data_IF_167671486024
#
_entry.id   IF_167671486024
#
_cell.length_a   1.000
_cell.length_b   1.000
_cell.length_c   1.000
_cell.angle_alpha   90.00
_cell.angle_beta   90.00
_cell.angle_gamma   90.00
#
_symmetry.space_group_name_H-M   'P 1'
#
loop_
_entity.id
_entity.type
_entity.pdbx_description
1 polymer ?
#
# COMPACT_ATOMS: atom_id res chain seq x y z
N UNK A 1 3.82 -22.98 7.34
CA UNK A 1 3.07 -22.08 8.47
C UNK A 1 1.86 -22.60 8.55
N UNK A 2 1.10 -22.64 9.92
CA UNK A 2 0.11 -22.88 10.40
C UNK A 2 -1.00 -21.81 10.01
N UNK A 3 -2.21 -21.96 9.12
CA UNK A 3 -2.84 -21.59 7.96
C UNK A 3 -4.45 -22.12 9.27
N UNK A 4 -5.59 -21.28 9.22
CA UNK A 4 -6.53 -21.88 9.00
C UNK A 4 -7.36 -22.25 7.85
N UNK A 5 -6.99 -21.19 7.00
CA UNK A 5 -7.16 -21.83 5.28
C UNK A 5 -6.23 -21.76 4.65
N UNK A 6 -6.19 -22.24 3.25
CA UNK A 6 -4.98 -22.11 2.18
C UNK A 6 -5.56 -20.65 1.35
N UNK A 7 -4.29 -19.67 1.43
CA UNK A 7 -5.01 -18.70 0.36
C UNK A 7 -5.50 -19.28 -0.96
N UNK A 8 -6.32 -18.30 -1.12
CA UNK A 8 -6.95 -18.39 -2.57
C UNK A 8 -6.50 -17.84 -3.53
N UNK A 9 -6.19 -19.29 -4.80
CA UNK A 9 -5.88 -18.36 -6.41
C UNK A 9 -6.71 -17.18 -6.90
N UNK A 10 -6.13 -15.87 -6.97
CA UNK A 10 -6.56 -14.99 -7.15
C UNK A 10 -7.24 -15.33 -8.63
N UNK A 11 -8.38 -14.86 -9.14
CA UNK A 11 -8.43 -14.59 -10.44
C UNK A 11 -7.58 -13.79 -11.62
N UNK A 12 -7.51 -13.86 -13.00
CA UNK A 12 -7.18 -12.68 -13.50
C UNK A 12 -7.75 -11.60 -13.34
N UNK A 13 -6.92 -10.52 -13.90
CA UNK A 13 -7.20 -9.38 -13.79
C UNK A 13 -8.06 -8.90 -14.90
N UNK A 14 -8.99 -8.12 -14.50
CA UNK A 14 -10.11 -7.64 -15.78
C UNK A 14 -9.34 -7.23 -17.08
N UNK A 15 -9.75 -8.11 -17.98
CA UNK A 15 -8.66 -7.60 -19.46
C UNK A 15 -8.73 -6.28 -19.80
N UNK A 16 -9.79 -5.30 -19.47
CA UNK A 16 -9.74 -3.60 -19.72
C UNK A 16 -10.07 -3.48 -18.13
N UNK A 17 -8.98 -2.80 -17.89
CA UNK A 17 -9.01 -1.91 -16.40
C UNK A 17 -9.87 -1.34 -15.93
N UNK A 18 -10.15 -1.18 -14.63
CA UNK A 18 -11.09 -0.22 -14.05
C UNK A 18 -10.85 1.40 -14.14
N UNK A 19 -11.48 1.87 -14.51
CA UNK A 19 -11.16 3.76 -14.68
C UNK A 19 -11.52 3.82 -12.95
N UNK A 20 -10.46 4.17 -12.72
CA UNK A 20 -10.01 4.87 -11.26
C UNK A 20 -10.58 6.36 -11.14
N UNK A 21 -11.64 6.92 -10.03
CA UNK A 21 -11.61 7.96 -9.70
C UNK A 21 -11.49 8.28 -8.35
N UNK A 22 -11.46 9.70 -7.89
CA UNK A 22 -11.14 10.00 -6.74
C UNK A 22 -12.37 9.19 -5.93
N UNK A 23 -12.53 8.94 -5.12
CA UNK A 23 -13.59 8.64 -3.70
C UNK A 23 -14.18 9.45 -3.32
N UNK A 24 -15.94 9.33 -3.43
CA UNK A 24 -16.52 10.60 -2.45
C UNK A 24 -15.74 10.87 -1.41
N UNK A 25 -16.00 12.77 -1.21
CA UNK A 25 -15.69 12.81 -0.19
C UNK A 25 -14.32 13.06 0.13
N UNK A 26 -12.71 12.57 -0.97
CA UNK A 26 -11.59 12.93 -1.11
C UNK A 26 -11.04 13.87 -1.75
N UNK A 27 -12.14 14.27 -2.64
CA UNK A 27 -11.84 15.27 -3.95
C UNK A 27 -11.10 17.08 -3.05
N UNK A 28 -10.26 16.81 -3.62
CA UNK A 28 -9.41 18.58 -3.57
C UNK A 28 -10.11 19.41 -4.45
N UNK A 29 -10.10 20.73 -3.76
CA UNK A 29 -10.21 21.77 -4.72
C UNK A 29 -9.60 21.72 -6.42
N UNK A 30 -10.08 21.71 -7.50
CA UNK A 30 -9.33 22.04 -8.78
C UNK A 30 -9.01 20.23 -9.17
N UNK A 31 -9.43 19.51 -8.47
CA UNK A 31 -8.61 18.03 -8.94
C UNK A 31 -8.76 17.65 -10.37
N UNK A 32 -9.95 17.97 -10.85
CA UNK A 32 -10.45 17.51 -12.06
C UNK A 32 -9.73 18.37 -13.44
N UNK A 33 -9.90 20.00 -13.10
CA UNK A 33 -9.31 20.52 -13.44
C UNK A 33 -7.78 20.53 -13.86
N UNK A 34 -6.89 20.23 -12.68
CA UNK A 34 -5.79 19.88 -12.99
C UNK A 34 -5.04 18.26 -13.60
N UNK A 35 -6.18 17.95 -13.56
CA UNK A 35 -5.51 16.51 -13.37
C UNK A 35 -5.13 15.26 -12.66
N UNK A 36 -5.34 15.70 -11.52
CA UNK A 36 -4.31 15.34 -10.29
C UNK A 36 -4.71 13.60 -10.09
N UNK A 37 -3.97 12.89 -9.39
CA UNK A 37 -3.84 11.82 -9.24
C UNK A 37 -5.25 11.09 -8.52
N UNK A 38 -6.28 10.30 -9.03
CA UNK A 38 -7.04 10.05 -8.23
C UNK A 38 -6.23 9.26 -6.50
N UNK A 39 -7.72 9.51 -5.69
CA UNK A 39 -7.43 9.06 -4.15
C UNK A 39 -8.58 8.04 -3.91
N UNK A 40 -7.93 7.09 -3.77
CA UNK A 40 -9.07 5.97 -3.44
C UNK A 40 -8.87 4.68 -2.22
N UNK A 41 -9.70 4.21 -2.20
CA UNK A 41 -9.57 3.10 -0.96
C UNK A 41 -10.15 1.66 -1.56
N UNK A 42 -10.85 2.08 -2.68
CA UNK A 42 -11.28 0.60 -3.25
C UNK A 42 -10.73 0.50 -4.72
N UNK A 43 -10.64 -0.40 -5.54
CA UNK A 43 -10.90 -0.88 -6.85
C UNK A 43 -11.90 -1.37 -7.22
N UNK A 44 -12.75 -0.66 -8.47
CA UNK A 44 -14.15 -0.55 -8.37
C UNK A 44 -14.70 -1.87 -9.35
N UNK A 45 -14.06 -3.23 -8.91
CA UNK A 45 -14.07 -4.63 -9.76
C UNK A 45 -15.15 -4.80 -8.62
N UNK A 46 -15.42 -6.55 -9.86
CA UNK A 46 -16.69 -6.93 -8.82
C UNK A 46 -15.94 -8.62 -7.85
N UNK A 47 -14.70 -8.93 -8.59
CA UNK A 47 -14.07 -10.15 -8.27
C UNK A 47 -14.17 -9.76 -6.62
N UNK A 48 -14.06 -11.29 -6.19
CA UNK A 48 -13.66 -11.04 -4.47
C UNK A 48 -11.98 -11.01 -4.41
N UNK A 49 -11.59 -10.23 -4.49
CA UNK A 49 -10.10 -9.65 -4.69
C UNK A 49 -10.16 -8.42 -3.50
N UNK A 50 -8.94 -8.83 -2.58
CA UNK A 50 -8.31 -7.70 -1.45
C UNK A 50 -6.74 -7.23 -2.24
N UNK A 51 -6.42 -6.28 -2.02
CA UNK A 51 -5.05 -5.67 -2.14
C UNK A 51 -4.33 -5.59 -0.44
N UNK A 52 -3.61 -6.09 -0.53
CA UNK A 52 -2.90 -6.42 0.87
C UNK A 52 -1.64 -5.14 0.78
N UNK A 53 -1.67 -3.66 1.17
CA UNK A 53 -0.61 -3.12 1.16
C UNK A 53 0.19 -2.87 2.69
N UNK A 54 1.11 -2.63 2.41
CA UNK A 54 2.51 -2.32 3.51
C UNK A 54 3.03 -1.27 3.96
N UNK A 55 3.12 -0.51 4.80
CA UNK A 55 3.60 0.95 4.92
C UNK A 55 4.77 1.33 5.82
N UNK A 56 5.62 1.86 5.54
CA UNK A 56 7.20 2.13 6.36
C UNK A 56 8.34 1.75 6.05
N UNK A 57 8.51 0.45 6.01
CA UNK A 57 9.65 -0.02 6.29
C UNK A 57 10.50 -0.46 7.47
N UNK A 58 9.77 -0.10 8.60
CA UNK A 58 10.37 -0.44 10.00
C UNK A 58 10.95 -1.07 10.27
N UNK A 59 10.03 -2.17 10.30
CA UNK A 59 10.44 -3.59 10.57
C UNK A 59 11.03 -4.79 9.59
N UNK A 60 11.91 -5.25 9.45
CA UNK A 60 12.62 -6.13 8.74
C UNK A 60 12.88 -7.49 8.90
N UNK A 61 11.89 -8.05 9.39
CA UNK A 61 11.53 -9.24 9.66
C UNK A 61 12.22 -10.94 8.29
N UNK A 62 13.39 -10.83 8.66
CA UNK A 62 13.05 -12.50 7.55
C UNK A 62 12.43 -13.48 7.23
N UNK A 63 11.44 -13.90 8.42
CA UNK A 63 10.48 -15.01 8.58
C UNK A 63 9.67 -14.75 7.65
N UNK A 64 8.67 -12.94 7.40
CA UNK A 64 7.99 -12.34 6.88
C UNK A 64 8.36 -12.84 5.64
N UNK A 65 9.60 -12.16 4.91
CA UNK A 65 9.61 -12.87 3.30
C UNK A 65 9.54 -13.93 3.68
N UNK A 66 10.13 -14.79 4.05
CA UNK A 66 9.72 -16.33 3.35
C UNK A 66 8.75 -17.25 3.88
N UNK A 67 7.62 -16.69 4.71
CA UNK A 67 6.01 -16.80 4.99
C UNK A 67 5.57 -16.05 3.29
N UNK A 68 5.64 -15.24 3.01
CA UNK A 68 5.07 -14.37 1.55
C UNK A 68 5.47 -15.16 0.64
N UNK A 69 6.53 -15.35 0.64
CA UNK A 69 7.34 -16.56 -0.67
C UNK A 69 6.43 -17.62 -0.89
N UNK A 70 6.70 -18.59 0.60
CA UNK A 70 6.11 -19.84 0.57
C UNK A 70 5.01 -19.93 0.22
N UNK A 71 4.22 -18.90 0.66
CA UNK A 71 2.42 -19.16 0.53
C UNK A 71 1.87 -18.53 -0.78
N UNK A 72 2.87 -17.45 -1.82
CA UNK A 72 2.79 -17.05 -2.95
C UNK A 72 2.00 -15.87 -2.94
N UNK A 73 2.03 -15.16 -1.71
CA UNK A 73 1.33 -13.71 -1.14
C UNK A 73 1.69 -12.79 -2.23
N UNK A 74 1.42 -11.94 -3.15
CA UNK A 74 1.09 -10.89 -3.45
C UNK A 74 0.68 -9.21 -2.35
N UNK A 75 2.01 -8.45 -2.72
CA UNK A 75 1.82 -7.50 -1.84
C UNK A 75 2.31 -6.49 -2.41
N UNK A 76 1.67 -5.26 -1.97
CA UNK A 76 2.58 -3.40 -2.45
C UNK A 76 3.33 -2.80 -1.17
N UNK A 77 4.19 -2.44 -1.37
CA UNK A 77 5.19 -1.96 -0.08
C UNK A 77 4.69 -0.51 -0.30
N UNK A 78 4.53 0.65 0.74
CA UNK A 78 4.83 2.20 0.41
C UNK A 78 6.10 2.21 1.49
N UNK A 79 7.22 2.66 1.06
CA UNK A 79 8.41 2.64 1.86
C UNK A 79 8.64 4.15 2.03
N UNK A 80 9.14 4.63 3.10
CA UNK A 80 10.21 5.58 3.59
C UNK A 80 11.38 5.68 3.51
N UNK A 81 12.67 6.41 2.54
CA UNK A 81 13.87 6.20 2.97
C UNK A 81 14.30 6.29 4.14
N UNK A 82 14.02 7.05 5.00
CA UNK A 82 14.59 7.17 6.43
C UNK A 82 14.66 5.90 7.39
N UNK A 83 13.42 5.06 7.19
CA UNK A 83 13.35 3.85 7.87
C UNK A 83 14.14 3.03 6.92
N UNK A 84 13.75 3.13 5.67
CA UNK A 84 14.62 1.57 4.99
C UNK A 84 15.98 2.07 4.46
N UNK A 85 16.94 3.14 4.83
CA UNK A 85 18.17 3.42 4.63
C UNK A 85 19.34 2.41 4.73
N UNK A 86 18.42 1.90 6.43
CA UNK A 86 19.53 0.78 7.07
C UNK A 86 19.94 -0.65 6.35
N UNK A 87 18.63 -0.74 5.29
CA UNK A 87 18.72 -2.37 4.77
C UNK A 87 18.26 -2.10 3.71
N UNK A 88 18.56 -1.13 2.76
CA UNK A 88 18.04 -1.36 0.96
C UNK A 88 17.95 -3.10 0.94
N UNK A 89 19.14 -3.96 1.13
CA UNK A 89 19.26 -4.61 0.74
C UNK A 89 17.48 -6.24 0.72
N UNK A 90 17.31 -5.95 2.05
CA UNK A 90 16.06 -6.10 2.70
C UNK A 90 14.80 -6.04 1.34
N UNK A 91 14.73 -4.65 1.09
CA UNK A 91 13.63 -4.66 0.34
C UNK A 91 14.05 -4.88 -1.39
N UNK A 92 14.93 -4.93 -1.45
CA UNK A 92 15.62 -5.82 -2.92
C UNK A 92 15.56 -7.19 -3.08
N UNK A 93 15.62 -7.94 -2.01
CA UNK A 93 14.97 -9.18 -1.89
C UNK A 93 13.43 -9.38 -1.87
N UNK A 94 12.87 -8.65 -1.19
CA UNK A 94 11.14 -8.33 -1.19
C UNK A 94 10.72 -8.06 -2.99
N UNK A 95 11.34 -7.01 -3.65
CA UNK A 95 11.00 -7.12 -5.17
C UNK A 95 11.46 -7.57 -5.63
N UNK A 96 12.31 -8.58 -5.67
CA UNK A 96 13.03 -9.65 -6.48
C UNK A 96 12.18 -10.98 -6.30
N UNK A 97 11.36 -11.01 -5.04
CA UNK A 97 10.59 -12.17 -4.73
C UNK A 97 8.63 -11.42 -5.60
N UNK A 98 8.75 -10.33 -6.12
CA UNK A 98 7.64 -10.28 -7.01
C UNK A 98 6.44 -8.87 -6.08
N UNK A 99 7.19 -8.36 -5.32
CA UNK A 99 6.58 -7.36 -4.72
C UNK A 99 7.07 -6.03 -5.61
N UNK A 100 6.06 -5.10 -5.08
CA UNK A 100 5.85 -3.92 -6.07
C UNK A 100 6.26 -2.60 -4.36
N UNK A 101 7.18 -2.04 -5.22
CA UNK A 101 7.75 -0.67 -4.22
C UNK A 101 7.28 0.19 -4.35
N UNK A 102 6.63 0.92 -3.13
CA UNK A 102 5.93 2.23 -3.77
C UNK A 102 6.00 3.90 -2.89
N UNK A 103 6.10 4.60 -3.12
CA UNK A 103 6.56 5.87 -2.58
C UNK A 103 5.83 5.83 -1.23
N UNK A 104 6.57 6.02 0.14
CA UNK A 104 5.59 6.62 1.16
C UNK A 104 6.05 8.20 1.63
N UNK A 105 6.95 8.90 0.93
CA UNK A 105 8.27 9.87 0.96
C UNK A 105 9.24 9.81 1.65
N UNK A 106 10.23 10.68 1.94
CA UNK A 106 11.89 10.43 2.28
C UNK A 106 11.52 10.51 3.51
N UNK A 107 10.41 10.93 4.77
CA UNK A 107 10.77 10.92 5.98
C UNK A 107 9.90 11.34 6.71
N UNK A 108 8.20 10.42 5.96
CA UNK A 108 7.01 10.50 6.26
C UNK A 108 6.73 11.50 7.31
N UNK A 109 6.71 13.09 6.77
CA UNK A 109 6.10 14.08 7.24
C UNK A 109 4.86 14.42 6.88
N UNK A 110 4.01 14.71 7.93
CA UNK A 110 2.43 15.82 7.97
C UNK A 110 2.86 16.43 6.77
N UNK A 111 2.36 16.09 5.43
CA UNK A 111 2.21 16.68 4.56
C UNK A 111 1.90 18.14 4.54
N UNK A 112 0.42 18.12 5.15
CA UNK A 112 -0.46 19.38 4.93
C UNK A 112 0.26 20.53 5.57
N UNK A 113 1.44 20.17 6.56
CA UNK A 113 1.76 21.51 7.22
C UNK A 113 3.49 22.14 6.78
N UNK A 114 4.01 21.17 5.17
CA UNK A 114 4.50 21.55 4.45
C UNK A 114 4.22 22.36 3.27
N UNK A 115 5.19 22.87 2.42
CA UNK A 115 4.75 24.37 1.47
C UNK A 115 4.71 22.66 0.63
N UNK A 116 4.62 23.79 -0.66
CA UNK A 116 4.29 22.91 -1.76
C UNK A 116 5.92 22.13 -2.05
N UNK A 117 7.05 23.33 -2.39
CA UNK A 117 8.20 22.65 -2.61
C UNK A 117 8.87 21.67 -1.48
N UNK A 118 8.82 22.12 -0.30
CA UNK A 118 8.87 20.74 0.64
C UNK A 118 8.06 18.99 0.67
N UNK A 119 6.86 19.18 -0.23
CA UNK A 119 6.13 18.40 0.05
C UNK A 119 6.60 17.92 -1.40
N UNK A 120 6.95 18.71 -2.36
CA UNK A 120 7.75 17.88 -3.42
C UNK A 120 9.32 17.34 -3.26
N UNK A 121 9.81 17.94 -2.34
CA UNK A 121 11.23 17.13 -1.90
C UNK A 121 11.20 16.10 -1.47
N UNK A 122 9.91 16.00 -0.49
CA UNK A 122 9.65 14.53 0.03
C UNK A 122 9.30 13.27 -1.44
N UNK A 123 8.47 13.67 -1.86
CA UNK A 123 7.97 12.90 -2.63
C UNK A 123 8.64 12.87 -3.94
N UNK A 124 9.39 13.58 -4.32
CA UNK A 124 10.40 13.50 -5.84
C UNK A 124 11.79 12.90 -5.14
N UNK A 125 11.95 13.34 -3.56
CA UNK A 125 12.79 12.61 -3.31
C UNK A 125 13.15 11.50 -3.10
N UNK A 126 12.15 10.49 -2.52
CA UNK A 126 11.78 9.06 -2.94
C UNK A 126 11.73 8.46 -3.97
N UNK A 127 10.84 9.43 -4.94
CA UNK A 127 11.39 8.71 -6.44
C UNK A 127 12.36 7.97 -6.87
N UNK A 128 13.58 9.48 -6.34
CA UNK A 128 14.65 9.52 -7.07
C UNK A 128 15.40 8.23 -6.01
N UNK A 129 15.14 7.75 -4.60
CA UNK A 129 15.76 7.01 -4.08
C UNK A 129 15.06 5.58 -4.59
N UNK A 130 14.29 5.19 -5.03
CA UNK A 130 13.32 4.12 -5.75
C UNK A 130 14.35 3.71 -7.03
N UNK A 131 14.11 5.17 -7.89
CA UNK A 131 14.91 4.40 -9.17
C UNK A 131 16.46 4.07 -8.96
N UNK A 132 17.19 4.92 -8.21
CA UNK A 132 18.46 4.46 -7.53
C UNK A 132 18.90 3.41 -7.14
N UNK A 133 17.94 2.62 -6.03
CA UNK A 133 18.08 1.70 -5.34
C UNK A 133 17.64 0.51 -5.55
N UNK A 134 16.08 0.57 -6.97
CA UNK A 134 15.47 -0.18 -7.28
C UNK A 134 15.31 -0.16 -8.81
N UNK A 135 15.90 1.13 -9.20
CA UNK A 135 16.01 0.91 -11.19
C UNK A 135 14.32 1.34 -11.78
N UNK A 136 13.72 1.90 -10.53
CA UNK A 136 12.62 2.17 -11.61
C UNK A 136 11.63 3.43 -10.44
N UNK A 137 11.21 4.47 -10.99
CA UNK A 137 10.26 5.18 -10.10
C UNK A 137 8.87 4.83 -9.97
N UNK A 138 8.00 5.01 -9.04
CA UNK A 138 6.70 4.04 -8.54
C UNK A 138 5.73 4.74 -8.78
N UNK A 139 4.67 4.12 -9.57
CA UNK A 139 3.44 5.33 -9.69
C UNK A 139 2.68 5.20 -9.16
N UNK A 140 2.88 4.94 -7.82
CA UNK A 140 1.95 4.76 -6.82
C UNK A 140 2.63 5.41 -5.40
N UNK A 141 1.54 6.48 -4.95
CA UNK A 141 1.83 7.05 -3.54
C UNK A 141 1.36 7.13 -2.52
N UNK A 142 1.42 6.81 -1.68
CA UNK A 142 0.50 7.22 -0.08
C UNK A 142 1.38 8.07 0.78
N UNK A 143 0.37 9.20 0.92
CA UNK A 143 1.01 10.10 1.80
C UNK A 143 1.07 9.45 3.14
N UNK A 144 1.71 10.11 4.17
CA UNK A 144 1.84 9.88 5.55
C UNK A 144 0.32 9.90 5.91
N UNK A 145 0.11 9.00 7.15
CA UNK A 145 -1.01 9.28 7.48
C UNK A 145 -2.46 9.12 7.07
N UNK A 146 -2.25 8.91 5.51
CA UNK A 146 -3.51 9.10 4.86
C UNK A 146 -3.52 10.66 4.62
N UNK A 147 -2.81 11.66 5.29
CA UNK A 147 -2.97 13.30 5.48
C UNK A 147 -2.61 13.57 3.56
N UNK A 148 -3.51 14.49 3.08
CA UNK A 148 -2.86 14.77 2.03
C UNK A 148 -3.79 16.32 1.61
N UNK A 149 -3.39 17.27 1.20
CA UNK A 149 -4.14 18.95 0.93
C UNK A 149 -4.08 18.51 -1.17
N UNK A 150 -4.25 19.65 -1.09
CA UNK A 150 -4.38 20.07 -2.85
C UNK A 150 -2.78 20.16 -3.33
N UNK A 151 -1.68 20.88 -2.63
CA UNK A 151 -0.43 20.85 -3.15
C UNK A 151 0.25 19.39 -2.76
N UNK A 152 0.00 18.41 -1.83
CA UNK A 152 0.34 16.80 -1.75
C UNK A 152 -0.07 16.55 -3.59
N UNK A 153 -0.95 15.97 -3.51
CA UNK A 153 -1.63 15.97 -5.42
C UNK A 153 -0.85 16.84 -6.39
N UNK A 154 -0.31 17.63 -6.09
CA UNK A 154 0.02 18.78 -6.85
C UNK A 154 1.60 18.34 -7.80
N UNK A 155 2.18 18.21 -6.37
CA UNK A 155 3.61 17.44 -5.43
C UNK A 155 3.87 16.35 -6.44
N UNK A 156 2.81 15.57 -6.15
CA UNK A 156 2.74 13.74 -6.59
C UNK A 156 2.55 13.74 -7.96
N UNK A 157 2.02 14.55 -8.90
CA UNK A 157 1.60 14.53 -10.10
C UNK A 157 3.25 15.12 -10.81
N UNK A 158 3.17 16.29 -9.97
CA UNK A 158 5.21 16.64 -10.78
C UNK A 158 5.90 15.82 -10.60
N UNK A 159 5.42 14.56 -9.86
CA UNK A 159 6.80 13.40 -9.25
C UNK A 159 6.18 12.07 -10.29
N UNK A 160 5.78 12.59 -11.30
CA UNK A 160 5.05 11.35 -11.59
C UNK A 160 3.79 10.32 -11.35
N UNK A 161 3.79 10.60 -10.21
CA UNK A 161 3.08 9.86 -9.53
C UNK A 161 1.20 9.62 -10.81
N UNK A 162 1.18 8.37 -10.82
CA UNK A 162 -0.07 8.10 -11.05
C UNK A 162 -1.67 8.45 -10.63
N UNK A 163 -1.45 6.87 -9.82
CA UNK A 163 -2.61 6.85 -8.63
C UNK A 163 -1.77 7.03 -6.92
N UNK A 164 -2.79 7.55 -6.11
CA UNK A 164 -2.50 7.55 -4.63
C UNK A 164 -3.70 6.79 -3.53
N UNK A 165 -3.08 5.37 -3.64
CA UNK A 165 -4.39 4.55 -2.96
C UNK A 165 -3.91 4.53 -1.31
N UNK A 166 -4.96 4.99 -0.59
CA UNK A 166 -5.24 4.89 0.52
C UNK A 166 -5.79 3.41 0.98
N UNK A 167 -6.92 3.39 1.78
CA UNK A 167 -7.12 2.00 2.59
C UNK A 167 -8.35 1.91 3.11
N UNK A 168 -9.45 0.87 2.95
CA UNK A 168 -10.92 0.69 3.48
C UNK A 168 -10.97 -0.51 4.89
N UNK A 169 -9.47 -1.32 5.03
CA UNK A 169 -9.59 -1.50 6.36
C UNK A 169 -7.56 -1.45 6.47
N UNK A 170 -7.72 -1.54 7.83
CA UNK A 170 -6.48 -1.93 8.65
C UNK A 170 -6.17 -3.18 9.10
N UNK A 171 -4.83 -4.02 8.70
CA UNK A 171 -5.02 -5.27 9.72
C UNK A 171 -4.06 -5.11 10.63
N UNK A 172 -3.94 -5.58 11.89
CA UNK A 172 -2.94 -5.59 13.24
C UNK A 172 -3.14 -6.87 13.54
N UNK A 173 -2.22 -7.23 14.51
CA UNK A 173 -2.01 -8.38 15.00
C UNK A 173 -3.00 -9.14 15.76
N UNK A 174 -3.76 -8.17 16.56
CA UNK A 174 -4.62 -8.54 17.56
C UNK A 174 -5.77 -8.12 17.05
N UNK A 175 -6.46 -6.95 15.64
CA UNK A 175 -7.52 -6.58 15.20
C UNK A 175 -7.62 -6.98 14.02
N UNK A 176 -9.13 -6.10 13.33
CA UNK A 176 -9.26 -4.96 12.05
C UNK A 176 -9.50 -3.63 12.61
N UNK A 177 -9.26 -2.94 11.28
CA UNK A 177 -10.21 -1.73 11.46
C UNK A 177 -10.89 -1.11 10.40
N UNK A 178 -11.84 -0.53 10.42
CA UNK A 178 -12.54 -0.48 9.40
C UNK A 178 -12.52 1.08 9.01
N UNK A 179 -12.72 1.73 7.77
CA UNK A 179 -13.55 2.63 7.60
C UNK A 179 -14.74 2.76 7.18
N UNK A 180 -15.77 1.88 6.90
CA UNK A 180 -17.35 1.89 7.10
C UNK A 180 -17.51 1.29 8.62
N UNK A 181 -18.80 1.84 8.66
CA UNK A 181 -19.58 1.56 9.83
C UNK A 181 -19.48 0.06 10.37
N UNK A 182 -20.18 -0.42 9.10
CA UNK A 182 -20.53 -1.77 8.57
C UNK A 182 -19.62 -3.00 9.33
N UNK A 183 -18.36 -2.40 9.03
CA UNK A 183 -17.09 -3.69 9.66
C UNK A 183 -17.23 -4.77 8.60
N UNK A 184 -17.20 -4.23 6.92
CA UNK A 184 -17.16 -5.33 6.56
C UNK A 184 -15.98 -5.21 4.96
N UNK A 185 -15.78 -6.35 4.58
CA UNK A 185 -14.43 -5.92 3.56
C UNK A 185 -15.61 -6.29 1.47
N UNK A 186 -15.18 -5.45 1.13
CA UNK A 186 -15.70 -5.45 -0.34
C UNK A 186 -14.80 -6.19 -1.10
N UNK A 187 -15.06 -6.78 -2.38
CA UNK A 187 -14.67 -6.56 -3.45
C UNK A 187 -13.71 -5.67 -4.26
N UNK A 188 -12.29 -5.75 -4.31
CA UNK A 188 -11.30 -4.32 -4.20
C UNK A 188 -10.73 -3.67 -3.22
N UNK A 189 -11.46 -4.12 -2.17
CA UNK A 189 -11.00 -2.96 -1.03
C UNK A 189 -9.13 -3.10 -0.61
N UNK A 190 -8.50 -2.21 -0.80
CA UNK A 190 -7.25 -2.18 -0.20
C UNK A 190 -7.34 -2.03 1.05
N UNK A 191 -6.61 -2.91 1.64
CA UNK A 191 -5.96 -3.30 2.94
C UNK A 191 -4.86 -2.74 3.47
N UNK A 192 -4.55 -1.93 4.65
CA UNK A 192 -3.58 -0.98 5.23
C UNK A 192 -3.00 -2.40 5.80
N UNK A 193 -1.40 -2.28 6.30
CA UNK A 193 -1.07 -2.90 7.45
C UNK A 193 0.82 -1.87 7.52
N UNK A 194 1.27 -2.85 8.61
CA UNK A 194 2.72 -1.88 8.67
C UNK A 194 3.83 -3.09 9.17
N UNK A 195 5.30 -1.99 8.60
CA UNK A 195 6.01 -3.64 9.16
C UNK A 195 6.46 -3.03 9.95
N UNK A 196 6.05 -3.59 11.15
CA UNK A 196 6.26 -3.57 12.60
C UNK A 196 6.65 -5.10 13.10
N UNK A 197 7.02 -5.14 14.49
CA UNK A 197 7.36 -6.30 15.35
C UNK A 197 7.20 -6.10 16.60
N UNK A 198 7.55 -6.66 17.51
CA UNK A 198 7.55 -7.45 18.93
C UNK A 198 7.66 -5.55 19.79
N UNK A 199 8.34 -4.76 18.85
CA UNK A 199 8.56 -4.02 19.56
C UNK A 199 7.11 -2.51 19.79
N UNK A 200 6.63 -2.69 19.23
CA UNK A 200 5.25 -2.38 18.26
C UNK A 200 4.46 -2.68 18.47
N UNK A 201 3.60 -4.19 18.17
CA UNK A 201 2.86 -5.32 18.17
C UNK A 201 3.21 -6.22 19.52
N UNK A 202 1.44 -6.69 19.41
CA UNK A 202 1.89 -7.83 20.76
C UNK A 202 2.33 -9.06 19.38
N UNK A 203 2.93 -9.24 18.99
CA UNK A 203 3.29 -10.17 18.26
C UNK A 203 4.52 -9.91 16.29
N UNK A 204 4.55 -10.78 15.58
CA UNK A 204 5.05 -10.27 14.95
C UNK A 204 4.46 -10.44 13.52
N UNK A 205 5.25 -10.25 12.18
CA UNK A 205 4.47 -9.66 11.31
C UNK A 205 3.98 -11.29 10.85
N UNK A 206 4.62 -12.39 10.45
CA UNK A 206 3.88 -13.02 10.35
C UNK A 206 2.61 -13.80 11.19
N UNK A 207 2.71 -13.48 12.54
CA UNK A 207 1.19 -13.41 13.19
C UNK A 207 -0.05 -12.56 12.67
N UNK A 208 0.62 -11.21 11.62
CA UNK A 208 -0.11 -10.08 11.12
C UNK A 208 -0.54 -10.85 10.13
N UNK A 209 0.10 -11.42 9.49
CA UNK A 209 -0.16 -12.41 8.11
C UNK A 209 -1.08 -13.50 8.25
N UNK A 210 -0.92 -14.03 9.66
CA UNK A 210 -2.27 -15.25 9.64
C UNK A 210 -3.30 -14.56 9.83
N UNK A 211 -3.41 -13.66 10.67
CA UNK A 211 -4.44 -12.86 10.85
C UNK A 211 -5.27 -12.40 9.59
N UNK A 212 -4.51 -11.59 8.73
CA UNK A 212 -4.94 -10.93 7.64
C UNK A 212 -5.35 -12.41 6.60
N UNK A 213 -4.94 -13.18 6.49
CA UNK A 213 -5.12 -14.78 4.99
C UNK A 213 -5.91 -15.42 6.14
N UNK A 214 -6.46 -15.56 7.18
CA UNK A 214 -7.32 -16.41 7.57
C UNK A 214 -8.72 -15.61 7.83
N UNK A 215 -8.76 -14.26 7.83
CA UNK A 215 -10.47 -13.63 7.71
C UNK A 215 -10.42 -13.53 6.37
N UNK A 216 -9.86 -13.01 5.43
CA UNK A 216 -9.82 -12.84 3.90
C UNK A 216 -10.70 -13.89 3.37
N UNK A 217 -9.77 -15.05 3.63
CA UNK A 217 -10.12 -16.59 2.92
C UNK A 217 -11.02 -17.04 3.22
N UNK A 218 -11.55 -16.71 4.81
CA UNK A 218 -13.07 -17.19 4.98
C UNK A 218 -13.82 -16.50 4.80
N UNK A 219 -13.94 -15.11 4.17
CA UNK A 219 -14.40 -14.37 3.63
C UNK A 219 -15.05 -15.18 1.93
N UNK A 220 -14.00 -15.58 1.50
CA UNK A 220 -13.94 -16.02 0.20
C UNK A 220 -12.88 -15.12 -0.85
N UNK A 221 -12.45 -14.28 -0.04
CA UNK A 221 -11.89 -12.97 -1.14
C UNK A 221 -10.10 -13.45 -1.13
N UNK A 222 -9.67 -13.64 -2.61
CA UNK A 222 -8.45 -13.66 -2.74
C UNK A 222 -7.88 -12.79 -3.00
N UNK A 223 -6.26 -12.94 -2.58
CA UNK A 223 -5.48 -11.57 -2.67
C UNK A 223 -4.89 -11.37 -3.82
N UNK A 224 -4.66 -10.34 -4.06
CA UNK A 224 -4.09 -9.98 -5.79
C UNK A 224 -3.02 -8.80 -5.30
N UNK A 225 -2.58 -8.41 -6.64
CA UNK A 225 -1.26 -7.39 -6.78
C UNK A 225 -1.95 -6.30 -7.33
N UNK A 226 -2.19 -5.10 -6.81
CA UNK A 226 -2.68 -3.79 -6.56
C UNK A 226 -2.31 -3.26 -8.19
N UNK A 227 -1.09 -3.44 -8.71
CA UNK A 227 -0.59 -2.90 -9.76
C UNK A 227 -0.78 -3.46 -11.09
N UNK A 228 -1.64 -4.83 -10.59
CA UNK A 228 -2.09 -5.18 -11.90
C UNK A 228 -3.50 -5.03 -12.34
N UNK A 229 -3.95 -4.03 -11.40
CA UNK A 229 -5.49 -3.72 -11.65
C UNK A 229 -5.24 -2.24 -12.20
N UNK A 230 -4.02 -1.60 -11.89
CA UNK A 230 -4.36 0.18 -12.44
C UNK A 230 -3.78 0.23 -13.84
#
# INVERSE_FOLDING_TARGET
>A
WRLAAVPLTPPPPPATRPRITTREGFEVRGHEELGLPPVFTTVPVRQKVVFLTIDDGAEKDPAFLRMMNDLRVPYTAFLSDYLIKEDYGYFRRMRADGAALNNHTLNHRYLPALSFRRQQYEICGMQDVLRERYGARAPLFRPPFGNYNRDSLRAAKSCGIRYVPLWNEEVFVDRWEYREPDRRIRPGDIVLTHFRGRGDWKGTMPDMVRRFLDKVTAEGYAVARLEDYL
#
